data_IF_555882203583
#
_entry.id   IF_555882203583
#
_cell.length_a   1.000
_cell.length_b   1.000
_cell.length_c   1.000
_cell.angle_alpha   90.00
_cell.angle_beta   90.00
_cell.angle_gamma   90.00
#
_symmetry.space_group_name_H-M   'P 1'
#
loop_
_entity.id
_entity.type
_entity.pdbx_description
1 polymer ?
#
# COMPACT_ATOMS: atom_id res chain seq x y z
N UNK A 1 -33.97 20.93 -11.24
CA UNK A 1 -33.48 20.13 -12.54
C UNK A 1 -32.50 19.92 -12.49
N UNK A 2 -31.18 20.87 -12.69
CA UNK A 2 -29.77 20.53 -12.65
C UNK A 2 -29.17 20.17 -10.86
N UNK A 3 -29.27 20.12 -10.11
CA UNK A 3 -29.32 20.59 -8.52
C UNK A 3 -29.45 19.04 -8.08
N UNK A 4 -30.66 18.37 -8.89
CA UNK A 4 -30.70 17.06 -8.55
C UNK A 4 -29.65 15.60 -9.22
N UNK A 5 -29.55 16.56 -10.27
CA UNK A 5 -28.26 15.24 -11.10
C UNK A 5 -26.87 15.64 -10.56
N UNK A 6 -26.48 16.70 -9.98
CA UNK A 6 -25.95 17.32 -9.13
C UNK A 6 -25.84 16.15 -7.55
N UNK A 7 -26.88 16.59 -7.00
CA UNK A 7 -27.28 15.25 -6.00
C UNK A 7 -26.60 13.89 -6.19
N UNK A 8 -27.19 13.78 -7.13
CA UNK A 8 -27.50 12.05 -7.63
C UNK A 8 -25.50 11.74 -7.94
N UNK A 9 -25.05 12.36 -8.61
CA UNK A 9 -23.94 12.02 -8.85
C UNK A 9 -22.97 12.15 -7.34
N UNK A 10 -23.34 12.66 -6.26
CA UNK A 10 -22.39 13.11 -5.32
C UNK A 10 -22.29 11.96 -4.67
N UNK A 11 -23.70 11.70 -4.99
CA UNK A 11 -24.34 9.80 -3.88
C UNK A 11 -23.67 8.72 -4.11
N UNK A 12 -23.70 9.06 -5.80
CA UNK A 12 -22.74 7.69 -6.37
C UNK A 12 -21.36 7.65 -5.83
N UNK A 13 -20.83 8.97 -5.80
CA UNK A 13 -19.20 9.24 -5.43
C UNK A 13 -19.41 8.58 -3.60
N UNK A 14 -20.45 8.58 -2.90
CA UNK A 14 -20.20 8.66 -1.43
C UNK A 14 -20.49 7.00 -1.39
N UNK A 15 -21.48 6.52 -1.87
CA UNK A 15 -21.71 5.00 -2.05
C UNK A 15 -19.94 4.37 -2.40
N UNK A 16 -19.39 4.66 -3.78
CA UNK A 16 -18.02 4.23 -3.92
C UNK A 16 -17.15 4.29 -2.71
N UNK A 17 -17.11 5.25 -2.03
CA UNK A 17 -16.27 5.62 -1.34
C UNK A 17 -16.62 4.39 0.57
N UNK A 18 -17.43 4.12 0.51
CA UNK A 18 -18.04 2.90 1.19
C UNK A 18 -17.52 1.47 1.61
N UNK A 19 -16.34 1.47 0.50
CA UNK A 19 -15.69 -0.47 0.79
C UNK A 19 -15.26 -0.23 1.59
N UNK A 20 -14.81 -1.24 2.64
CA UNK A 20 -14.02 -1.77 3.63
C UNK A 20 -12.79 -2.07 3.54
N UNK A 21 -11.78 -1.90 2.98
CA UNK A 21 -10.58 -2.79 2.80
C UNK A 21 -10.13 -3.97 4.05
N UNK A 22 -10.10 -5.46 3.38
CA UNK A 22 -9.82 -6.29 4.59
C UNK A 22 -8.39 -6.85 4.21
N UNK A 23 -7.98 -7.58 5.66
CA UNK A 23 -6.40 -8.19 4.75
C UNK A 23 -6.50 -9.18 4.02
N UNK A 24 -7.45 -9.91 3.73
CA UNK A 24 -8.29 -10.47 2.68
C UNK A 24 -7.89 -9.97 0.80
N UNK A 25 -8.19 -8.28 1.27
CA UNK A 25 -7.99 -7.34 0.22
C UNK A 25 -6.79 -7.77 0.07
N UNK A 26 -5.65 -7.81 1.07
CA UNK A 26 -4.01 -7.38 0.73
C UNK A 26 -3.62 -8.75 0.56
N UNK A 27 -3.83 -10.35 0.46
CA UNK A 27 -3.37 -11.32 0.85
C UNK A 27 -3.57 -11.32 -1.29
N UNK A 28 -4.88 -11.17 -1.81
CA UNK A 28 -5.20 -11.17 -3.23
C UNK A 28 -4.40 -11.43 -4.60
N UNK A 29 -2.87 -11.01 -4.05
CA UNK A 29 -1.98 -10.31 -5.30
C UNK A 29 -1.02 -11.35 -5.96
N UNK A 30 -0.99 -11.27 -6.95
CA UNK A 30 0.21 -12.19 -7.82
C UNK A 30 1.30 -11.64 -7.71
N UNK A 31 2.28 -12.81 -7.09
CA UNK A 31 3.91 -12.53 -6.99
C UNK A 31 4.28 -12.48 -8.21
N UNK A 32 5.18 -11.23 -8.29
CA UNK A 32 5.58 -10.85 -9.32
C UNK A 32 4.81 -10.32 -10.79
N UNK A 33 3.46 -10.52 -10.67
CA UNK A 33 2.94 -10.04 -11.53
C UNK A 33 1.85 -8.70 -11.50
N UNK A 34 1.46 -9.10 -10.02
CA UNK A 34 0.60 -7.60 -9.66
C UNK A 34 1.35 -6.03 -9.70
N UNK A 35 1.22 -5.48 -9.82
CA UNK A 35 1.83 -4.10 -10.00
C UNK A 35 1.18 -3.17 -8.91
N UNK A 36 2.02 -1.90 -8.74
CA UNK A 36 1.30 -0.74 -7.81
C UNK A 36 0.15 -0.70 -8.34
N UNK A 37 -0.32 0.09 -9.41
CA UNK A 37 -1.69 0.18 -9.81
C UNK A 37 -2.62 -0.82 -9.30
N UNK A 38 -2.10 -1.83 -9.98
CA UNK A 38 -3.27 -2.98 -9.81
C UNK A 38 -3.73 -2.86 -8.18
N UNK A 39 -2.62 -3.14 -7.47
CA UNK A 39 -3.15 -2.41 -5.78
C UNK A 39 -3.79 -1.60 -5.40
N UNK A 40 -3.03 -0.31 -6.10
CA UNK A 40 -4.17 1.34 -5.92
C UNK A 40 -5.62 0.64 -6.25
N UNK A 41 -5.47 0.53 -7.28
CA UNK A 41 -6.79 0.38 -7.95
C UNK A 41 -8.07 -1.02 -7.10
N UNK A 42 -7.46 -1.79 -6.36
CA UNK A 42 -8.11 -2.97 -5.94
C UNK A 42 -8.59 -2.47 -4.23
N UNK A 43 -6.93 -1.97 -3.39
CA UNK A 43 -7.20 -1.26 -2.33
C UNK A 43 -7.24 0.32 -1.71
N UNK A 44 -7.20 0.88 -2.67
CA UNK A 44 -6.88 2.32 -2.64
C UNK A 44 -5.20 2.87 -2.17
N UNK A 45 -5.48 3.86 -2.04
CA UNK A 45 -3.88 4.42 -1.36
C UNK A 45 -3.65 3.89 0.05
N UNK A 46 -2.26 3.52 0.33
CA UNK A 46 -1.77 3.57 1.61
C UNK A 46 -1.80 4.55 2.49
N UNK A 47 -1.75 4.17 4.00
CA UNK A 47 -1.52 5.38 4.45
C UNK A 47 -0.25 5.85 5.07
N UNK A 48 0.79 5.09 4.42
CA UNK A 48 2.56 5.50 3.93
C UNK A 48 3.22 4.60 3.38
N UNK A 49 3.85 5.27 2.54
CA UNK A 49 5.03 3.93 1.31
C UNK A 49 6.42 4.27 1.75
N UNK A 50 7.07 3.63 1.58
CA UNK A 50 8.56 3.63 1.87
C UNK A 50 9.45 2.76 0.47
N UNK A 51 10.39 3.94 0.17
CA UNK A 51 10.86 3.82 -1.62
C UNK A 51 12.37 3.82 -1.03
N UNK A 52 13.11 2.28 -1.32
CA UNK A 52 14.21 2.49 -1.05
C UNK A 52 15.04 1.93 -2.72
N UNK A 53 14.52 2.56 -3.84
CA UNK A 53 14.74 1.76 -5.01
C UNK A 53 14.68 0.69 -5.50
N UNK A 54 15.55 -0.25 -4.61
CA UNK A 54 15.72 -1.39 -4.88
C UNK A 54 13.79 -2.21 -4.46
N UNK A 55 13.36 -1.76 -3.82
CA UNK A 55 11.67 -2.42 -3.21
C UNK A 55 11.54 -0.67 -3.06
N UNK A 56 9.92 -1.16 -2.73
CA UNK A 56 8.31 -0.27 -2.32
C UNK A 56 7.67 -0.67 -1.41
N UNK A 57 7.71 -0.43 -0.42
CA UNK A 57 6.59 -1.20 0.96
C UNK A 57 5.36 0.47 1.01
N UNK A 58 4.21 -0.36 1.01
CA UNK A 58 2.79 0.23 1.15
C UNK A 58 2.41 -0.16 2.61
N UNK A 59 2.01 0.74 3.28
CA UNK A 59 1.55 0.27 4.50
C UNK A 59 -0.06 0.52 4.62
N UNK A 60 -0.88 -0.09 4.96
CA UNK A 60 -2.07 -0.30 4.86
C UNK A 60 -2.58 -0.25 6.67
N UNK A 61 -3.36 0.13 7.14
CA UNK A 61 -4.02 0.31 8.58
C UNK A 61 -5.21 -0.73 8.84
N UNK A 62 -5.05 -1.63 9.38
CA UNK A 62 -6.85 -2.15 9.29
C UNK A 62 -6.99 -3.15 10.61
N UNK A 63 -8.45 -2.27 10.86
CA UNK A 63 -8.51 -2.88 12.39
C UNK A 63 -7.98 -2.41 12.88
N UNK A 64 -6.86 -1.52 13.18
CA UNK A 64 -5.75 -0.94 14.28
C UNK A 64 -4.34 -1.58 13.96
N UNK A 65 -3.99 -2.56 13.35
CA UNK A 65 -3.03 -2.64 12.88
C UNK A 65 -2.35 -3.01 11.52
N UNK A 66 -1.25 -2.54 11.15
CA UNK A 66 -0.81 -1.96 10.33
C UNK A 66 0.15 -3.47 9.47
N UNK A 67 -0.20 -3.57 7.76
CA UNK A 67 -0.06 -4.40 7.32
C UNK A 67 0.77 -3.95 5.85
N UNK A 68 2.10 -4.48 5.23
CA UNK A 68 2.78 -4.29 4.62
C UNK A 68 2.90 -5.02 3.56
N UNK A 69 2.50 -4.24 1.94
CA UNK A 69 2.73 -4.77 0.71
C UNK A 69 3.78 -4.41 0.11
N UNK A 70 4.59 -5.41 0.46
CA UNK A 70 6.24 -5.28 -0.81
C UNK A 70 6.03 -5.54 -1.78
N UNK A 71 6.84 -4.47 -2.71
CA UNK A 71 7.47 -4.56 -4.29
C UNK A 71 8.47 -4.62 -4.18
N UNK A 72 8.94 -5.40 -5.47
CA UNK A 72 10.56 -5.44 -5.83
C UNK A 72 10.73 -5.19 -7.36
N UNK A 73 11.81 -4.56 -7.12
CA UNK A 73 12.25 -3.76 -8.39
C UNK A 73 12.76 -5.24 -9.32
N UNK A 74 11.84 -5.41 -10.54
CA UNK A 74 12.07 -6.18 -11.92
C UNK A 74 12.84 -5.24 -13.07
N UNK A 75 13.42 -6.48 -13.99
CA UNK A 75 13.55 -5.73 -15.36
C UNK A 75 12.17 -5.17 -16.07
N UNK A 76 11.10 -5.50 -15.80
CA UNK A 76 9.87 -5.00 -16.19
C UNK A 76 9.10 -4.12 -15.00
N UNK A 77 10.07 -3.20 -14.08
CA UNK A 77 8.85 -2.38 -13.13
C UNK A 77 9.16 -3.03 -11.78
N UNK A 78 7.77 -2.08 -10.83
CA UNK A 78 8.12 -2.97 -9.66
C UNK A 78 7.41 -4.28 -9.63
N UNK A 79 7.10 -4.96 -8.81
CA UNK A 79 5.97 -6.08 -9.07
C UNK A 79 5.93 -6.64 -7.30
N UNK A 80 4.68 -7.01 -6.84
CA UNK A 80 4.22 -7.44 -6.02
C UNK A 80 4.69 -8.65 -5.13
N UNK A 81 5.54 -8.61 -4.26
CA UNK A 81 6.86 -9.96 -3.43
C UNK A 81 5.47 -10.78 -2.68
N UNK A 82 5.31 -9.64 -1.85
CA UNK A 82 4.41 -10.53 -0.80
C UNK A 82 3.40 -9.44 0.67
N UNK A 83 2.57 -10.00 1.12
CA UNK A 83 1.94 -9.05 2.04
C UNK A 83 2.30 -9.68 3.65
N UNK A 84 2.60 -8.57 4.05
CA UNK A 84 3.46 -9.07 5.58
C UNK A 84 2.90 -7.96 6.68
N UNK A 85 2.33 -8.73 8.16
CA UNK A 85 1.81 -7.83 9.23
C UNK A 85 3.57 -6.63 9.51
N UNK A 86 3.33 -5.96 10.12
CA UNK A 86 4.21 -4.60 10.00
C UNK A 86 4.27 -4.89 11.96
N UNK A 87 5.60 -5.65 12.06
CA UNK A 87 5.62 -6.15 13.31
C UNK A 87 7.26 -5.17 13.48
N UNK A 88 7.25 -5.21 15.15
CA UNK A 88 8.51 -4.18 15.10
C UNK A 88 9.96 -4.80 14.53
N UNK A 89 9.49 -6.52 14.95
CA UNK A 89 11.02 -7.20 13.96
C UNK A 89 10.71 -6.89 12.35
N UNK A 90 10.07 -6.66 12.02
CA UNK A 90 9.72 -6.62 10.75
C UNK A 90 10.31 -4.78 9.97
N UNK A 91 9.88 -3.95 11.01
CA UNK A 91 10.10 -2.56 11.30
C UNK A 91 11.76 -2.57 11.10
N UNK A 92 12.52 -2.91 12.26
CA UNK A 92 13.56 -2.91 12.45
C UNK A 92 14.17 -3.80 11.09
N UNK A 93 14.16 -4.68 10.64
CA UNK A 93 14.57 -5.11 9.13
C UNK A 93 14.17 -4.29 8.29
N UNK A 94 13.26 -3.81 7.87
CA UNK A 94 13.00 -2.53 6.79
C UNK A 94 13.66 -1.51 6.96
N UNK A 95 14.22 -0.74 8.46
CA UNK A 95 15.05 0.39 8.99
C UNK A 95 16.41 -0.17 8.17
N UNK A 96 17.23 -1.63 8.48
CA UNK A 96 17.97 -1.82 8.21
C UNK A 96 18.60 -1.76 6.85
N UNK A 97 17.48 -2.66 5.96
CA UNK A 97 17.73 -2.41 4.63
C UNK A 97 17.78 -1.17 3.79
N UNK A 98 16.86 -0.06 4.53
CA UNK A 98 16.52 1.02 3.50
C UNK A 98 17.84 1.91 3.66
N UNK A 99 18.29 1.73 5.36
CA UNK A 99 19.72 2.48 5.73
C UNK A 99 20.64 2.31 4.82
N UNK A 100 21.05 0.71 4.78
CA UNK A 100 21.91 0.22 3.84
C UNK A 100 22.34 1.07 2.58
N UNK A 101 20.37 0.36 1.89
CA UNK A 101 20.56 0.85 0.15
C UNK A 101 20.90 2.52 -0.17
N UNK A 102 19.71 2.99 0.98
CA UNK A 102 19.91 4.83 0.95
C UNK A 102 20.97 5.74 1.59
N UNK A 103 21.63 5.15 2.08
CA UNK A 103 22.48 5.69 2.95
C UNK A 103 21.91 6.88 3.65
N UNK A 104 20.51 6.64 3.91
CA UNK A 104 19.65 7.71 4.68
C UNK A 104 19.13 7.63 6.16
N UNK A 105 19.10 8.22 6.52
CA UNK A 105 18.19 7.60 7.98
C UNK A 105 16.66 7.21 7.60
N UNK A 106 15.77 6.11 8.36
CA UNK A 106 14.58 5.61 8.68
C UNK A 106 14.30 6.82 8.11
N UNK A 107 12.60 7.08 7.60
CA UNK A 107 11.93 7.72 7.41
C UNK A 107 11.32 8.07 8.98
N UNK A 108 10.34 9.19 9.84
CA UNK A 108 10.30 8.88 11.16
C UNK A 108 8.90 8.18 11.06
N UNK A 109 8.01 8.61 9.86
CA UNK A 109 6.24 8.01 10.06
C UNK A 109 6.67 6.38 10.25
N UNK A 110 7.89 6.18 9.65
CA UNK A 110 8.09 4.13 9.84
C UNK A 110 8.56 4.09 11.17
N UNK A 111 8.91 4.97 12.04
CA UNK A 111 9.82 4.47 13.72
C UNK A 111 8.80 3.78 14.19
#
# INVERSE_FOLDING_TARGET
MRLLIAAVLVLLTLGGCSHKVTVGDLEGFEITVSTQNDVLRKVGEPNKKLDAGDFIVYAYKIDGEEYVLNFVNTPDGYRFLKTSKLTDEFRNFLKEKYENLTEEPFPLAWQ
#
